data_IF_611113001399
#
_entry.id   IF_611113001399
#
_cell.length_a   1.000
_cell.length_b   1.000
_cell.length_c   1.000
_cell.angle_alpha   90.00
_cell.angle_beta   90.00
_cell.angle_gamma   90.00
#
_symmetry.space_group_name_H-M   'P 1'
#
loop_
_entity.id
_entity.type
_entity.pdbx_description
1 polymer ?
#
# COMPACT_ATOMS: atom_id res chain seq x y z
N UNK A 1 -23.47 -28.02 45.93
CA UNK A 1 -22.56 -26.75 45.78
C UNK A 1 -21.11 -28.11 45.93
N UNK A 2 -20.95 -28.24 44.42
CA UNK A 2 -19.64 -28.58 43.65
C UNK A 2 -19.30 -28.04 41.99
N UNK A 3 -19.95 -26.73 41.77
CA UNK A 3 -19.50 -26.22 40.42
C UNK A 3 -18.75 -24.70 40.36
N UNK A 4 -18.41 -24.44 42.16
CA UNK A 4 -16.87 -23.34 42.38
C UNK A 4 -16.00 -23.81 42.11
N UNK A 5 -15.98 -25.26 43.33
CA UNK A 5 -14.40 -25.82 42.98
C UNK A 5 -14.06 -26.19 41.80
N UNK A 6 -14.54 -26.81 41.05
CA UNK A 6 -14.02 -26.91 39.59
C UNK A 6 -13.83 -25.39 38.94
N UNK A 7 -14.19 -24.50 38.77
CA UNK A 7 -13.63 -23.52 38.46
C UNK A 7 -12.38 -23.07 38.58
N UNK A 8 -12.07 -22.85 40.22
CA UNK A 8 -10.99 -21.92 40.79
C UNK A 8 -10.03 -23.49 40.29
N UNK A 9 -9.64 -24.51 40.28
CA UNK A 9 -8.94 -25.51 39.62
C UNK A 9 -8.61 -25.34 38.35
N UNK A 10 -9.77 -24.70 37.68
CA UNK A 10 -8.88 -24.45 35.95
C UNK A 10 -8.43 -23.55 36.02
N UNK A 11 -8.64 -22.33 36.91
CA UNK A 11 -8.23 -21.12 36.93
C UNK A 11 -6.61 -21.54 37.56
N UNK A 12 -6.33 -22.32 38.77
CA UNK A 12 -5.57 -22.50 39.27
C UNK A 12 -3.93 -23.26 38.58
N UNK A 13 -4.66 -24.06 37.56
CA UNK A 13 -3.69 -24.70 36.58
C UNK A 13 -3.33 -23.87 35.70
N UNK A 14 -4.26 -22.77 35.23
CA UNK A 14 -3.88 -21.61 33.91
C UNK A 14 -2.95 -20.80 34.63
N UNK A 15 -2.84 -20.59 36.01
CA UNK A 15 -1.91 -19.33 36.90
C UNK A 15 -0.53 -20.40 37.09
N UNK A 16 -0.85 -21.24 37.52
CA UNK A 16 0.72 -22.33 37.14
C UNK A 16 1.26 -22.35 35.76
N UNK A 17 0.69 -22.48 34.81
CA UNK A 17 1.12 -22.53 33.62
C UNK A 17 1.36 -21.12 33.29
N UNK A 18 0.61 -20.39 33.33
CA UNK A 18 1.27 -19.01 33.26
C UNK A 18 2.62 -18.33 34.00
N UNK A 19 2.90 -19.11 35.16
CA UNK A 19 3.63 -18.49 35.92
C UNK A 19 4.86 -19.20 35.19
N UNK A 20 5.14 -20.49 34.95
CA UNK A 20 6.23 -21.12 33.96
C UNK A 20 6.58 -20.85 33.24
N UNK A 21 5.42 -20.04 32.23
CA UNK A 21 6.11 -19.32 30.99
C UNK A 21 6.57 -18.02 31.10
N UNK A 22 5.81 -17.52 32.03
CA UNK A 22 6.85 -16.11 32.64
C UNK A 22 7.99 -16.28 33.31
N UNK A 23 8.53 -17.54 34.00
CA UNK A 23 9.76 -17.73 34.86
C UNK A 23 10.99 -17.86 33.52
N UNK A 24 10.31 -18.62 32.20
CA UNK A 24 11.10 -18.84 31.47
C UNK A 24 11.47 -18.09 30.46
N UNK A 25 10.29 -16.80 30.26
CA UNK A 25 10.73 -15.75 29.56
C UNK A 25 11.80 -14.70 30.20
N UNK A 26 11.57 -14.47 31.67
CA UNK A 26 12.56 -14.24 32.46
C UNK A 26 13.78 -14.68 31.90
N UNK A 27 13.72 -15.97 32.40
CA UNK A 27 14.86 -16.49 32.60
C UNK A 27 15.99 -16.09 31.06
N UNK A 28 14.74 -16.23 30.11
CA UNK A 28 15.52 -16.14 28.46
C UNK A 28 15.71 -14.49 28.66
N UNK A 29 15.34 -13.35 29.00
CA UNK A 29 14.91 -12.36 29.00
C UNK A 29 16.73 -11.89 29.31
N UNK A 30 17.34 -12.48 30.75
CA UNK A 30 18.49 -12.42 31.46
C UNK A 30 19.80 -12.87 31.09
N UNK A 31 19.17 -13.79 30.05
CA UNK A 31 20.81 -14.41 29.61
C UNK A 31 20.66 -13.36 28.03
N UNK A 32 19.64 -13.24 27.51
CA UNK A 32 19.80 -11.76 26.34
C UNK A 32 20.75 -10.34 26.97
N UNK A 33 20.33 -10.31 27.93
CA UNK A 33 20.84 -8.57 28.63
C UNK A 33 22.50 -9.33 29.32
N UNK A 34 22.82 -10.56 29.46
CA UNK A 34 24.39 -10.62 29.41
C UNK A 34 24.83 -10.98 28.05
N UNK A 35 24.52 -11.30 26.98
CA UNK A 35 24.86 -11.39 25.56
C UNK A 35 24.95 -10.01 25.05
N UNK A 36 24.33 -8.28 25.30
CA UNK A 36 24.24 -7.17 25.51
C UNK A 36 25.71 -6.67 25.33
N UNK A 37 26.64 -7.43 26.56
CA UNK A 37 27.88 -6.64 26.79
C UNK A 37 29.31 -6.89 26.15
N UNK A 38 28.98 -7.41 25.11
CA UNK A 38 29.92 -7.65 23.96
C UNK A 38 30.26 -6.96 22.42
N UNK A 39 31.22 -6.95 21.97
CA UNK A 39 31.22 -6.05 21.07
C UNK A 39 30.32 -6.86 20.03
N UNK A 40 29.18 -6.68 19.05
CA UNK A 40 27.85 -6.52 18.33
C UNK A 40 28.64 -8.25 17.90
N UNK A 41 28.01 -8.98 17.96
CA UNK A 41 27.85 -10.39 17.25
C UNK A 41 27.64 -10.32 15.73
N UNK A 42 27.93 -10.74 15.15
CA UNK A 42 27.69 -11.23 13.71
C UNK A 42 26.78 -12.24 13.55
N UNK A 43 25.51 -11.51 13.21
CA UNK A 43 23.93 -12.47 12.78
C UNK A 43 24.44 -13.68 12.80
N UNK A 44 23.57 -14.53 13.32
CA UNK A 44 23.76 -16.19 12.90
C UNK A 44 23.08 -16.50 11.46
N UNK A 45 23.17 -17.56 10.98
CA UNK A 45 22.66 -17.77 9.85
C UNK A 45 20.67 -18.15 10.99
N UNK A 46 21.00 -19.32 11.72
CA UNK A 46 19.19 -18.72 12.38
C UNK A 46 18.64 -17.53 12.48
N UNK A 47 19.44 -16.52 13.23
CA UNK A 47 18.37 -15.16 12.71
C UNK A 47 18.26 -14.63 11.56
N UNK A 48 18.99 -14.97 10.43
CA UNK A 48 18.37 -14.64 8.97
C UNK A 48 17.45 -15.46 8.73
N UNK A 49 17.47 -16.64 9.01
CA UNK A 49 16.07 -17.54 8.59
C UNK A 49 14.72 -16.81 9.57
N UNK A 50 14.85 -16.81 10.96
CA UNK A 50 14.03 -16.37 11.88
C UNK A 50 13.52 -14.73 11.36
N UNK A 51 14.14 -14.19 10.67
CA UNK A 51 14.25 -13.00 10.42
C UNK A 51 13.46 -12.61 8.56
N UNK A 52 14.10 -13.93 7.85
CA UNK A 52 12.66 -14.08 6.28
C UNK A 52 11.28 -14.70 7.14
N UNK A 53 11.79 -15.43 8.17
CA UNK A 53 10.00 -16.22 8.59
C UNK A 53 9.58 -15.29 8.81
N UNK A 54 10.13 -14.35 10.00
CA UNK A 54 9.23 -13.21 10.95
C UNK A 54 9.01 -12.02 9.89
N UNK A 55 9.48 -11.79 9.17
CA UNK A 55 9.40 -10.37 8.46
C UNK A 55 9.81 -10.29 7.13
N UNK A 56 10.26 -10.84 6.41
CA UNK A 56 10.62 -11.25 4.86
C UNK A 56 9.76 -11.45 4.54
N UNK A 57 9.48 -13.34 4.26
CA UNK A 57 8.12 -13.87 4.02
C UNK A 57 6.98 -12.90 4.11
N UNK A 58 6.38 -12.80 5.18
CA UNK A 58 5.51 -12.14 5.81
C UNK A 58 4.98 -10.54 4.95
N UNK A 59 6.22 -9.73 4.78
CA UNK A 59 5.47 -8.75 3.99
C UNK A 59 5.97 -9.33 2.46
N UNK A 60 6.11 -9.83 1.84
CA UNK A 60 6.43 -10.33 0.32
C UNK A 60 5.31 -11.00 0.34
N UNK A 61 4.46 -11.77 1.47
CA UNK A 61 3.23 -12.25 0.91
C UNK A 61 2.39 -11.31 0.99
N UNK A 62 1.88 -10.28 1.69
CA UNK A 62 1.49 -8.74 1.49
C UNK A 62 1.52 -8.23 0.94
N UNK A 63 2.71 -8.01 0.09
CA UNK A 63 2.55 -6.98 -1.01
C UNK A 63 1.79 -8.14 -2.26
N UNK A 64 2.52 -9.19 -2.51
CA UNK A 64 1.75 -10.03 -3.54
C UNK A 64 0.25 -10.21 -3.27
N UNK A 65 -0.07 -10.06 -1.93
CA UNK A 65 -1.99 -10.37 -1.82
C UNK A 65 -2.48 -8.95 -2.58
N UNK A 66 -1.55 -7.97 -1.94
CA UNK A 66 -2.36 -6.45 -2.34
C UNK A 66 -1.85 -6.14 -3.69
N UNK A 67 -1.01 -7.05 -4.72
CA UNK A 67 -0.82 -6.91 -6.10
C UNK A 67 -2.15 -7.44 -6.69
N UNK A 68 -2.08 -8.89 -6.37
CA UNK A 68 -3.27 -9.35 -6.58
C UNK A 68 -4.17 -8.94 -6.08
N UNK A 69 -4.78 -8.59 -4.98
CA UNK A 69 -6.26 -8.00 -5.03
C UNK A 69 -6.23 -6.92 -5.74
N UNK A 70 -5.15 -5.58 -6.21
CA UNK A 70 -5.67 -4.74 -6.96
C UNK A 70 -5.88 -5.14 -8.77
N UNK A 71 -4.91 -6.54 -8.85
CA UNK A 71 -5.52 -7.20 -10.23
C UNK A 71 -6.20 -7.43 -10.57
N UNK A 72 -7.09 -8.36 -8.75
CA UNK A 72 -8.90 -8.31 -8.84
C UNK A 72 -9.60 -7.72 -9.23
N UNK A 73 -9.32 -6.13 -8.78
CA UNK A 73 -10.34 -4.92 -8.81
C UNK A 73 -10.28 -4.64 -10.25
N UNK A 74 -8.98 -4.65 -10.97
CA UNK A 74 -8.72 -4.12 -12.39
C UNK A 74 -9.87 -5.27 -13.11
N UNK A 75 -9.54 -6.68 -13.06
CA UNK A 75 -10.34 -6.92 -13.70
C UNK A 75 -11.88 -7.02 -13.27
N UNK A 76 -12.62 -6.82 -11.96
CA UNK A 76 -13.48 -6.13 -11.53
C UNK A 76 -14.19 -4.84 -12.43
N UNK A 77 -13.39 -4.30 -12.73
CA UNK A 77 -13.48 -2.82 -14.02
C UNK A 77 -13.52 -3.50 -15.03
N UNK A 78 -12.94 -4.39 -15.61
CA UNK A 78 -12.77 -5.04 -16.81
C UNK A 78 -14.38 -5.50 -17.21
N UNK A 79 -14.87 -6.00 -16.11
CA UNK A 79 -15.98 -6.83 -16.13
C UNK A 79 -17.24 -6.12 -15.83
N UNK A 80 -16.75 -4.69 -15.66
CA UNK A 80 -18.39 -3.68 -15.89
C UNK A 80 -17.87 -3.24 -17.11
N UNK A 81 -16.86 -3.13 -17.71
CA UNK A 81 -17.37 -2.57 -19.26
C UNK A 81 -17.12 -3.40 -20.55
N UNK A 82 -17.07 -5.01 -19.61
CA UNK A 82 -18.04 -5.70 -20.54
C UNK A 82 -19.41 -6.08 -19.84
N UNK A 83 -20.82 -4.90 -19.85
CA UNK A 83 -21.89 -5.46 -19.64
C UNK A 83 -22.55 -6.27 -20.46
N UNK A 84 -21.80 -7.00 -21.58
CA UNK A 84 -22.57 -7.90 -23.14
C UNK A 84 -22.79 -8.50 -22.25
N UNK A 85 -22.24 -9.10 -21.41
CA UNK A 85 -22.15 -10.69 -20.87
C UNK A 85 -23.25 -10.70 -19.30
N UNK A 86 -23.48 -9.68 -18.79
CA UNK A 86 -23.86 -9.41 -17.39
C UNK A 86 -25.03 -9.08 -17.36
N UNK A 87 -25.59 -8.26 -18.76
CA UNK A 87 -26.54 -7.85 -19.00
C UNK A 87 -28.07 -7.95 -19.18
N UNK A 88 -28.05 -9.56 -19.61
CA UNK A 88 -29.23 -9.88 -19.76
C UNK A 88 -29.83 -10.24 -18.93
N UNK A 89 -29.65 -10.24 -18.07
CA UNK A 89 -30.10 -10.87 -16.26
C UNK A 89 -30.04 -9.38 -15.09
N UNK A 90 -30.96 -9.21 -15.46
CA UNK A 90 -31.46 -8.10 -14.35
C UNK A 90 -30.90 -6.74 -13.89
N UNK A 91 -31.23 -6.00 -14.73
CA UNK A 91 -30.43 -4.29 -14.46
C UNK A 91 -31.66 -3.55 -13.54
N UNK A 92 -33.07 -3.99 -13.15
CA UNK A 92 -33.32 -3.06 -12.40
C UNK A 92 -32.99 -3.07 -10.92
N UNK A 93 -32.75 -4.22 -10.70
CA UNK A 93 -32.55 -4.57 -8.70
C UNK A 93 -30.69 -4.61 -8.61
N UNK A 94 -29.66 -4.49 -9.58
CA UNK A 94 -28.43 -4.53 -9.40
C UNK A 94 -27.42 -3.40 -9.05
N UNK A 95 -28.44 -2.13 -9.00
CA UNK A 95 -28.43 -0.69 -9.10
C UNK A 95 -28.89 -0.03 -7.75
N UNK A 96 -29.87 -0.36 -7.25
CA UNK A 96 -30.43 0.05 -5.96
C UNK A 96 -29.47 -0.94 -4.54
N UNK A 97 -29.03 -2.11 -4.45
CA UNK A 97 -27.76 -3.21 -4.28
C UNK A 97 -26.64 -2.44 -3.95
N UNK A 98 -26.28 -1.80 -4.99
CA UNK A 98 -24.82 -1.34 -5.30
C UNK A 98 -24.95 0.15 -4.76
N UNK A 99 -26.10 0.83 -4.82
CA UNK A 99 -26.00 2.25 -4.14
C UNK A 99 -25.72 2.23 -2.55
N UNK A 100 -27.43 0.62 -1.97
CA UNK A 100 -27.04 0.23 -0.49
C UNK A 100 -25.78 0.03 0.13
N UNK A 101 -24.57 -0.70 -0.67
CA UNK A 101 -23.60 -1.47 -0.29
C UNK A 101 -22.49 -0.22 -0.51
N UNK A 102 -22.61 0.86 -1.47
CA UNK A 102 -21.48 2.29 -1.35
C UNK A 102 -21.88 2.66 -0.16
N UNK A 103 -23.21 3.14 0.23
CA UNK A 103 -23.34 3.76 1.41
C UNK A 103 -23.35 3.77 2.82
N UNK A 104 -23.33 1.87 3.08
CA UNK A 104 -22.74 1.09 3.61
C UNK A 104 -21.42 1.27 4.21
N UNK A 105 -20.85 1.36 3.30
CA UNK A 105 -19.48 1.45 2.99
C UNK A 105 -18.74 2.93 3.57
N UNK A 106 -19.16 4.03 2.49
CA UNK A 106 -18.98 5.51 2.98
C UNK A 106 -19.28 5.68 4.95
N UNK A 107 -20.36 5.07 4.85
CA UNK A 107 -20.94 5.89 6.59
C UNK A 107 -19.73 4.58 7.70
N UNK A 108 -19.30 3.44 6.75
CA UNK A 108 -18.53 2.75 7.35
C UNK A 108 -17.19 3.50 7.58
N UNK A 109 -16.69 4.34 6.73
CA UNK A 109 -15.34 4.64 6.74
C UNK A 109 -15.46 5.93 7.35
N UNK A 110 -16.77 6.95 7.07
CA UNK A 110 -16.81 8.14 8.17
C UNK A 110 -16.82 8.18 9.59
N UNK A 111 -17.03 6.93 10.17
CA UNK A 111 -17.20 6.07 11.66
C UNK A 111 -15.97 5.63 12.09
N UNK A 112 -15.30 5.45 11.09
CA UNK A 112 -13.56 5.09 11.43
C UNK A 112 -12.90 6.48 11.22
N UNK A 113 -13.04 6.95 10.85
CA UNK A 113 -12.27 8.11 10.55
C UNK A 113 -12.59 9.35 11.80
N UNK A 114 -14.16 9.31 12.21
CA UNK A 114 -14.20 9.97 13.70
C UNK A 114 -13.66 9.07 14.43
N UNK A 115 -13.81 8.35 14.89
CA UNK A 115 -12.79 7.27 16.11
C UNK A 115 -11.07 7.55 15.64
N UNK A 116 -10.79 7.93 14.34
CA UNK A 116 -9.10 7.77 14.66
C UNK A 116 -8.96 9.25 14.98
N UNK A 117 -9.56 10.02 14.59
CA UNK A 117 -9.81 11.82 14.52
C UNK A 117 -10.05 11.66 16.60
N UNK A 118 -10.84 10.87 16.99
CA UNK A 118 -10.83 10.87 18.24
C UNK A 118 -9.89 10.16 19.06
N UNK A 119 -9.77 9.53 18.79
CA UNK A 119 -8.16 8.36 19.20
C UNK A 119 -6.73 9.74 19.49
N UNK A 120 -6.99 10.23 17.75
CA UNK A 120 -5.58 11.16 17.58
C UNK A 120 -5.73 12.41 18.17
N UNK A 121 -7.06 13.01 18.87
CA UNK A 121 -7.39 13.85 19.79
C UNK A 121 -7.06 13.66 21.51
N UNK A 122 -7.00 12.34 21.58
CA UNK A 122 -6.77 11.81 22.84
C UNK A 122 -4.98 11.64 23.38
N UNK A 123 -4.61 11.39 21.70
CA UNK A 123 -3.54 10.68 22.22
C UNK A 123 -2.56 11.87 22.33
N UNK A 124 -1.77 11.91 23.30
CA UNK A 124 -0.90 13.05 23.84
C UNK A 124 0.16 13.79 22.29
N UNK A 125 -0.02 14.89 21.85
CA UNK A 125 1.43 15.11 20.52
C UNK A 125 2.71 14.76 20.94
N UNK A 126 3.12 14.31 20.16
CA UNK A 126 4.74 14.32 19.96
C UNK A 126 5.43 15.98 20.23
N UNK A 127 6.28 15.98 21.15
CA UNK A 127 7.15 16.79 21.39
C UNK A 127 7.84 17.51 20.24
N UNK A 128 8.37 16.66 19.13
CA UNK A 128 8.76 17.12 17.53
C UNK A 128 7.99 18.06 17.12
N UNK A 129 8.73 18.80 16.80
CA UNK A 129 7.98 20.16 15.89
C UNK A 129 7.70 19.40 14.44
N UNK A 130 8.52 18.52 13.62
CA UNK A 130 8.11 17.74 12.64
C UNK A 130 7.18 17.26 12.67
N UNK A 131 7.22 15.99 13.81
CA UNK A 131 5.99 15.35 14.37
C UNK A 131 4.67 16.07 13.89
N UNK A 132 4.76 16.59 15.19
CA UNK A 132 3.56 17.99 15.05
C UNK A 132 2.54 18.51 13.63
N UNK A 133 3.52 18.87 13.04
CA UNK A 133 3.05 19.05 11.86
C UNK A 133 2.66 18.25 11.29
N UNK A 134 3.24 16.89 10.89
CA UNK A 134 2.43 16.02 9.84
C UNK A 134 1.05 15.15 10.43
N UNK A 135 1.03 15.46 11.79
CA UNK A 135 0.04 14.85 12.85
C UNK A 135 -1.52 15.90 12.14
N UNK A 136 -1.02 17.35 12.32
CA UNK A 136 -1.70 18.49 12.06
C UNK A 136 -2.50 18.38 10.67
N UNK A 137 -0.97 18.24 9.54
CA UNK A 137 -1.70 18.05 8.19
C UNK A 137 -2.58 16.92 7.49
N UNK A 138 -2.39 15.67 8.82
CA UNK A 138 -3.50 14.56 8.56
C UNK A 138 -4.38 15.10 9.62
N UNK A 139 -4.73 15.92 10.34
CA UNK A 139 -5.98 16.11 10.89
C UNK A 139 -6.86 16.84 9.59
N UNK A 140 -6.23 17.93 9.15
CA UNK A 140 -6.96 18.89 8.21
C UNK A 140 -7.23 17.72 6.78
N UNK A 141 -6.59 17.21 6.00
CA UNK A 141 -6.87 16.02 5.43
C UNK A 141 -8.05 14.88 5.55
N UNK A 142 -8.16 14.85 6.87
CA UNK A 142 -9.14 14.15 7.56
C UNK A 142 -10.66 14.66 7.37
N UNK A 143 -10.63 15.66 7.96
CA UNK A 143 -11.78 17.29 7.38
C UNK A 143 -11.78 17.14 6.28
N UNK A 144 -10.92 17.69 5.46
CA UNK A 144 -11.67 17.47 3.97
C UNK A 144 -12.15 16.53 3.47
N UNK A 145 -11.54 15.24 3.35
CA UNK A 145 -12.32 14.14 3.08
C UNK A 145 -13.81 13.79 3.66
N UNK A 146 -14.04 14.22 5.12
CA UNK A 146 -15.19 14.36 5.70
C UNK A 146 -16.37 15.38 4.99
N UNK A 147 -15.67 16.37 4.62
CA UNK A 147 -16.34 17.34 4.11
C UNK A 147 -16.81 16.86 2.95
N UNK A 148 -16.38 16.14 2.01
CA UNK A 148 -15.97 15.67 0.96
C UNK A 148 -17.17 14.63 0.67
N UNK A 149 -17.27 13.60 1.67
CA UNK A 149 -18.00 12.61 1.66
C UNK A 149 -19.52 13.15 2.20
N UNK A 150 -19.55 14.21 3.04
CA UNK A 150 -21.17 14.24 3.49
C UNK A 150 -21.83 15.12 2.47
N UNK A 151 -20.89 16.24 1.45
CA UNK A 151 -21.05 16.89 0.27
C UNK A 151 -21.94 15.91 -0.43
N UNK A 152 -21.02 14.58 -0.82
CA UNK A 152 -21.19 13.75 -1.94
C UNK A 152 -22.95 13.07 -1.57
N UNK A 153 -22.86 13.24 -0.67
CA UNK A 153 -24.16 12.45 0.94
C UNK A 153 -25.46 13.43 0.16
N UNK A 154 -25.21 14.51 0.26
CA UNK A 154 -25.75 15.45 0.51
C UNK A 154 -26.57 16.03 -1.12
N UNK A 155 -25.64 15.61 -2.38
CA UNK A 155 -25.66 15.15 -3.77
C UNK A 155 -26.39 14.36 -4.04
N UNK A 156 -26.59 13.20 -3.35
CA UNK A 156 -26.73 11.50 -4.04
C UNK A 156 -28.43 11.74 -3.17
N UNK A 157 -28.43 12.05 -1.92
CA UNK A 157 -29.92 12.47 -1.52
C UNK A 157 -30.83 13.57 -2.02
N UNK A 158 -30.38 14.47 -2.80
CA UNK A 158 -30.72 15.49 -3.27
C UNK A 158 -31.31 14.96 -5.09
N UNK A 159 -30.00 13.92 -5.61
CA UNK A 159 -30.59 13.34 -6.82
C UNK A 159 -31.50 12.24 -6.23
N UNK A 160 -31.71 11.30 -5.37
CA UNK A 160 -32.89 10.29 -5.09
C UNK A 160 -34.26 11.50 -4.65
N UNK A 161 -34.61 12.60 -4.18
CA UNK A 161 -35.50 13.24 -3.97
C UNK A 161 -36.16 13.79 -5.42
N UNK A 162 -35.58 13.97 -6.14
CA UNK A 162 -35.80 14.15 -7.91
C UNK A 162 -36.27 13.29 -8.06
N UNK A 163 -35.32 12.48 -8.27
CA UNK A 163 -36.22 11.36 -8.90
C UNK A 163 -37.67 10.72 -7.98
N UNK A 164 -38.00 10.86 -6.67
CA UNK A 164 -39.11 10.29 -5.95
C UNK A 164 -40.23 11.22 -5.96
N UNK A 165 -39.81 12.18 -6.54
CA UNK A 165 -40.52 13.70 -6.61
C UNK A 165 -41.39 13.32 -7.92
N UNK A 166 -40.57 12.85 -9.17
CA UNK A 166 -40.97 12.96 -10.24
C UNK A 166 -42.22 11.83 -10.38
N UNK A 167 -42.73 10.64 -9.70
CA UNK A 167 -43.16 10.18 -9.77
C UNK A 167 -44.42 10.13 -8.86
N UNK A 168 -44.49 11.00 -7.93
CA UNK A 168 -46.04 11.51 -6.71
C UNK A 168 -46.55 12.91 -7.74
N UNK A 169 -46.21 13.83 -8.53
CA UNK A 169 -46.75 14.34 -9.74
C UNK A 169 -47.55 13.41 -10.64
N UNK A 170 -46.98 12.49 -11.03
CA UNK A 170 -48.19 11.28 -12.18
C UNK A 170 -49.01 10.74 -11.01
N UNK A 171 -49.10 10.48 -9.64
CA UNK A 171 -50.61 9.91 -8.96
C UNK A 171 -51.48 11.40 -8.52
N UNK A 172 -51.39 12.32 -8.65
CA UNK A 172 -52.52 13.30 -8.10
C UNK A 172 -53.25 13.86 -9.41
N UNK A 173 -53.69 13.11 -11.18
CA UNK A 173 -54.19 13.80 -11.87
C UNK A 173 -55.72 13.41 -12.19
N UNK A 174 -55.78 12.39 -11.40
CA UNK A 174 -57.42 11.84 -11.75
C UNK A 174 -58.69 12.04 -10.34
N UNK A 175 -58.79 13.37 -10.54
CA UNK A 175 -60.27 13.61 -10.01
C UNK A 175 -60.25 14.75 -10.64
N UNK A 176 -61.91 15.41 -11.59
CA UNK A 176 -62.38 15.91 -12.17
C UNK A 176 -61.61 16.71 -13.26
N UNK A 177 -62.01 16.96 -14.36
CA UNK A 177 -62.59 18.21 -15.60
C UNK A 177 -62.51 17.28 -16.76
N UNK A 178 -63.83 16.98 -17.51
CA UNK A 178 -63.61 16.55 -18.81
C UNK A 178 -64.00 17.96 -19.45
N UNK A 179 -62.96 17.92 -21.00
CA UNK A 179 -63.06 18.83 -22.83
C UNK A 179 -61.94 19.53 -22.19
N UNK A 180 -61.17 18.87 -23.21
CA UNK A 180 -61.05 19.84 -24.46
C UNK A 180 -59.48 19.38 -25.02
N UNK A 181 -59.67 19.09 -26.62
CA UNK A 181 -58.99 18.90 -28.02
C UNK A 181 -57.13 19.25 -28.01
N UNK A 182 -56.26 18.71 -28.40
CA UNK A 182 -55.33 18.87 -28.64
C UNK A 182 -54.73 19.69 -29.28
N UNK A 183 -53.44 20.50 -28.80
CA UNK A 183 -51.98 20.96 -29.95
C UNK A 183 -50.69 20.79 -29.57
N UNK A 184 -50.11 21.00 -30.47
CA UNK A 184 -48.63 19.88 -30.15
C UNK A 184 -47.50 20.99 -29.78
N UNK A 185 -46.33 19.47 -29.42
CA UNK A 185 -45.21 20.58 -28.78
C UNK A 185 -44.65 19.59 -27.79
N UNK A 186 -44.32 18.22 -28.13
CA UNK A 186 -43.42 17.90 -27.12
C UNK A 186 -42.08 17.88 -27.98
N UNK A 187 -41.34 18.55 -27.15
CA UNK A 187 -39.95 18.65 -26.98
C UNK A 187 -39.28 16.92 -27.02
N UNK A 188 -38.21 16.84 -27.81
CA UNK A 188 -38.10 15.66 -28.16
C UNK A 188 -36.28 15.33 -27.29
N UNK A 189 -37.03 14.69 -25.91
CA UNK A 189 -35.70 14.48 -25.12
C UNK A 189 -35.37 13.09 -25.58
N UNK A 190 -34.61 13.12 -27.35
CA UNK A 190 -34.14 11.90 -27.50
C UNK A 190 -33.02 11.45 -26.64
N UNK A 191 -32.81 10.04 -26.52
CA UNK A 191 -31.48 9.61 -26.01
C UNK A 191 -30.80 9.39 -27.03
N UNK A 192 -29.50 10.14 -27.14
CA UNK A 192 -28.63 9.68 -28.44
C UNK A 192 -27.84 8.31 -28.27
N UNK A 193 -28.49 7.70 -29.31
CA UNK A 193 -28.08 6.64 -29.72
C UNK A 193 -26.62 6.80 -30.20
N UNK A 194 -25.84 6.14 -30.14
CA UNK A 194 -24.07 6.46 -30.53
C UNK A 194 -24.16 4.87 -31.26
N UNK A 195 -24.45 5.01 -32.79
CA UNK A 195 -24.27 3.53 -33.31
C UNK A 195 -22.84 3.65 -32.89
N UNK A 196 -22.16 3.05 -32.42
CA UNK A 196 -21.28 1.74 -32.61
C UNK A 196 -21.02 1.05 -34.18
N UNK A 197 -20.03 1.47 -34.98
CA UNK A 197 -20.18 0.75 -36.09
C UNK A 197 -18.98 -0.68 -35.98
N UNK A 198 -19.13 -1.34 -35.64
CA UNK A 198 -17.87 -2.74 -35.29
C UNK A 198 -17.15 -2.59 -36.84
N UNK A 199 -15.90 -2.80 -36.36
CA UNK A 199 -14.87 -3.38 -37.15
C UNK A 199 -15.33 -4.22 -37.85
N UNK A 200 -15.37 -4.67 -39.53
CA UNK A 200 -16.31 -5.51 -40.00
C UNK A 200 -15.54 -6.70 -40.22
N UNK A 201 -16.37 -7.73 -39.77
CA UNK A 201 -15.86 -8.87 -39.67
C UNK A 201 -16.08 -9.10 -41.74
N UNK A 202 -14.95 -9.11 -42.44
CA UNK A 202 -14.78 -8.62 -43.28
C UNK A 202 -13.58 -9.68 -44.07
N UNK A 203 -13.66 -11.04 -44.28
CA UNK A 203 -13.62 -11.57 -45.50
C UNK A 203 -12.35 -12.27 -45.82
N UNK A 204 -11.97 -13.27 -46.16
CA UNK A 204 -10.67 -14.22 -46.37
C UNK A 204 -10.29 -13.31 -47.79
N UNK A 205 -8.84 -13.15 -47.73
CA UNK A 205 -8.04 -12.26 -48.72
C UNK A 205 -6.78 -12.39 -48.25
N UNK A 206 -6.10 -13.40 -48.45
CA UNK A 206 -4.44 -13.47 -48.71
C UNK A 206 -4.23 -12.05 -48.52
N UNK A 207 -4.14 -11.48 -47.76
CA UNK A 207 -2.52 -10.36 -47.88
C UNK A 207 -1.97 -10.65 -46.89
N UNK A 208 -0.39 -10.94 -46.95
CA UNK A 208 0.35 -10.70 -46.16
C UNK A 208 0.53 -9.65 -45.72
N UNK A 209 -0.51 -9.46 -44.50
CA UNK A 209 0.65 -7.89 -44.03
C UNK A 209 1.80 -8.33 -43.16
N UNK A 210 2.57 -7.16 -43.64
CA UNK A 210 4.16 -7.17 -42.70
C UNK A 210 3.47 -6.73 -41.43
N UNK A 211 4.40 -7.40 -40.66
CA UNK A 211 4.18 -7.51 -39.14
C UNK A 211 4.69 -6.24 -38.58
N UNK A 212 3.46 -5.24 -38.12
CA UNK A 212 4.63 -4.22 -37.78
C UNK A 212 5.02 -5.05 -36.46
N UNK A 213 6.57 -5.14 -36.27
CA UNK A 213 7.26 -5.91 -35.55
C UNK A 213 7.73 -4.25 -34.39
N UNK A 214 7.12 -4.90 -32.97
CA UNK A 214 7.44 -3.68 -32.08
C UNK A 214 8.41 -3.36 -32.62
N UNK A 215 9.11 -1.80 -31.70
CA UNK A 215 10.08 -1.23 -32.21
C UNK A 215 10.77 -1.68 -31.28
N UNK A 216 12.07 -2.62 -31.68
CA UNK A 216 13.49 -3.33 -31.38
C UNK A 216 14.49 -2.22 -30.47
N UNK A 217 14.14 -2.43 -29.49
CA UNK A 217 14.86 -1.40 -27.94
C UNK A 217 16.14 -1.55 -28.44
N UNK A 218 16.93 -0.72 -28.90
CA UNK A 218 18.44 -1.08 -28.77
C UNK A 218 19.00 -0.82 -27.69
N UNK A 219 19.15 -2.01 -26.60
CA UNK A 219 18.86 -1.85 -25.40
C UNK A 219 20.89 -1.69 -25.27
N UNK A 220 22.03 -1.67 -25.85
CA UNK A 220 22.66 -0.89 -25.91
C UNK A 220 23.21 0.59 -26.03
N UNK A 221 21.97 1.16 -26.72
CA UNK A 221 22.46 2.59 -26.99
C UNK A 221 21.93 3.29 -25.68
N UNK A 222 20.73 2.46 -24.84
CA UNK A 222 19.91 3.16 -23.89
C UNK A 222 20.96 3.07 -22.57
N UNK A 223 21.54 1.74 -22.42
CA UNK A 223 22.56 1.56 -21.30
C UNK A 223 23.71 2.64 -21.54
N UNK A 224 24.43 2.83 -22.67
CA UNK A 224 25.61 3.99 -23.16
C UNK A 224 24.76 5.79 -22.70
N UNK A 225 23.57 5.47 -22.48
CA UNK A 225 22.82 6.75 -22.15
C UNK A 225 22.90 6.89 -20.66
N UNK A 226 22.56 5.96 -20.12
CA UNK A 226 22.38 5.94 -18.32
C UNK A 226 23.61 6.10 -17.87
N UNK A 227 24.94 5.07 -18.52
CA UNK A 227 26.08 4.97 -18.20
C UNK A 227 26.29 6.25 -17.98
N UNK A 228 26.46 7.31 -19.33
CA UNK A 228 26.72 8.57 -19.64
C UNK A 228 25.80 9.67 -18.08
N UNK A 229 24.85 9.27 -17.83
CA UNK A 229 24.22 10.04 -16.61
C UNK A 229 24.46 9.81 -15.33
N UNK A 230 25.03 8.89 -15.52
CA UNK A 230 25.93 8.50 -14.11
C UNK A 230 27.33 9.11 -14.03
N UNK A 231 27.99 8.73 -15.03
CA UNK A 231 29.47 9.59 -15.23
C UNK A 231 29.17 10.89 -15.18
N UNK A 232 28.42 11.68 -16.08
CA UNK A 232 27.94 13.00 -15.66
C UNK A 232 27.75 13.37 -14.75
N UNK A 233 26.96 12.90 -13.42
CA UNK A 233 27.03 13.60 -12.54
C UNK A 233 28.03 13.35 -11.32
N UNK A 234 29.02 12.44 -11.98
CA UNK A 234 30.17 12.48 -10.74
C UNK A 234 31.77 13.57 -11.44
N UNK A 235 31.17 13.67 -12.69
CA UNK A 235 32.40 14.80 -13.30
C UNK A 235 31.70 16.00 -12.88
N UNK A 236 30.80 16.45 -12.34
CA UNK A 236 30.23 18.06 -11.68
C UNK A 236 31.02 18.79 -11.18
N UNK A 237 31.82 18.57 -10.22
CA UNK A 237 32.63 18.96 -8.73
C UNK A 237 34.11 19.50 -9.23
N UNK A 238 34.53 19.47 -10.15
CA UNK A 238 35.90 19.50 -10.22
C UNK A 238 36.09 20.72 -10.66
N UNK A 239 35.76 21.98 -10.25
CA UNK A 239 36.29 23.40 -10.81
C UNK A 239 37.66 23.71 -10.23
N UNK A 240 38.48 23.77 -10.80
CA UNK A 240 39.73 24.42 -10.76
C UNK A 240 40.80 24.79 -9.62
N UNK A 241 41.53 24.02 -9.77
CA UNK A 241 43.07 24.19 -9.23
C UNK A 241 44.43 23.67 -9.69
N UNK A 242 44.77 24.77 -10.77
CA UNK A 242 46.09 24.69 -10.85
C UNK A 242 47.08 23.57 -11.26
N UNK A 243 47.46 23.31 -12.20
CA UNK A 243 48.57 22.37 -12.20
C UNK A 243 49.29 22.27 -11.71
N UNK A 244 50.37 21.47 -11.19
CA UNK A 244 52.19 21.68 -10.76
C UNK A 244 52.33 20.32 -11.19
N UNK A 245 53.06 19.91 -12.56
CA UNK A 245 54.04 18.52 -12.70
C UNK A 245 55.36 18.65 -11.86
N UNK A 246 55.60 17.34 -11.79
CA UNK A 246 56.95 16.87 -11.64
C UNK A 246 56.30 15.26 -11.35
N UNK A 247 56.70 14.42 -12.82
CA UNK A 247 58.30 14.20 -12.79
C UNK A 247 58.92 13.10 -11.67
N UNK A 248 58.81 11.95 -11.79
CA UNK A 248 59.81 11.23 -11.61
C UNK A 248 59.62 9.84 -11.73
N UNK A 249 60.69 9.32 -12.38
CA UNK A 249 59.77 8.15 -12.80
C UNK A 249 61.04 6.74 -11.86
N UNK A 250 60.32 5.58 -11.88
CA UNK A 250 61.15 4.56 -12.17
C UNK A 250 61.41 3.94 -10.55
N UNK A 251 61.53 2.34 -10.04
CA UNK A 251 62.39 1.92 -8.80
C UNK A 251 61.70 0.38 -8.47
N UNK A 252 61.96 -0.32 -9.45
CA UNK A 252 62.27 -1.84 -9.34
C UNK A 252 62.74 -2.38 -7.91
N UNK A 253 62.64 -3.52 -7.99
CA UNK A 253 63.06 -4.66 -6.73
C UNK A 253 63.28 -3.94 -5.12
N UNK A 254 63.23 -4.85 -4.58
CA UNK A 254 63.15 -5.88 -4.65
C UNK A 254 63.48 -6.73 -2.98
N UNK A 255 63.55 -8.23 -2.73
CA UNK A 255 63.45 -8.87 -1.37
C UNK A 255 63.85 -8.62 -0.14
N UNK A 256 63.36 -9.08 1.18
CA UNK A 256 63.97 -8.77 2.38
C UNK A 256 63.34 -9.54 3.36
N UNK A 257 64.13 -10.77 3.44
CA UNK A 257 63.64 -11.92 4.73
C UNK A 257 64.09 -11.52 5.90
N UNK A 258 63.35 -11.97 6.70
CA UNK A 258 64.05 -12.36 7.83
C UNK A 258 64.08 -11.88 9.38
N UNK A 259 62.96 -12.60 10.51
CA UNK A 259 63.66 -13.24 11.53
C UNK A 259 64.07 -11.46 12.45
N UNK A 260 63.48 -11.66 13.40
CA UNK A 260 64.20 -11.42 14.73
C UNK A 260 63.23 -11.89 16.39
N UNK A 261 63.76 -13.48 16.26
CA UNK A 261 62.90 -13.99 18.08
C UNK A 261 64.23 -13.54 18.81
N UNK A 262 64.01 -12.70 20.11
CA UNK A 262 64.96 -12.81 21.20
C UNK A 262 64.45 -11.69 22.19
N UNK A 263 64.05 -12.87 23.04
CA UNK A 263 64.10 -12.59 24.31
C UNK A 263 63.54 -11.24 25.37
N UNK A 264 63.46 -11.33 26.64
CA UNK A 264 63.99 -11.03 27.44
C UNK A 264 63.53 -9.89 28.36
N UNK A 265 62.66 -10.88 29.45
CA UNK A 265 62.19 -9.98 31.28
C UNK A 265 62.21 -11.06 32.64
N UNK A 266 63.56 -11.44 32.81
CA UNK A 266 63.10 -12.05 34.08
C UNK A 266 63.02 -11.37 35.15
N UNK A 267 62.67 -11.59 36.37
CA UNK A 267 63.00 -11.46 37.38
C UNK A 267 61.44 -11.18 38.45
N UNK A 268 61.10 -11.69 39.16
CA UNK A 268 61.22 -11.83 40.18
C UNK A 268 60.44 -11.45 41.56
N UNK A 269 59.88 -12.07 42.40
CA UNK A 269 60.30 -12.96 43.20
C UNK A 269 59.00 -13.08 44.15
N UNK A 270 59.12 -14.56 44.94
CA UNK A 270 59.40 -14.71 46.03
C UNK A 270 58.46 -14.80 46.92
N UNK A 271 57.86 -14.89 47.66
CA UNK A 271 57.96 -15.85 49.45
C UNK A 271 57.68 -14.75 50.57
N UNK A 272 57.04 -15.45 51.51
CA UNK A 272 56.49 -16.64 52.17
C UNK A 272 55.01 -17.05 52.78
#
# INVERSE_FOLDING_TARGET
>A
MSSRDRRDDDLEERLDELESVLSELRADLRENERDRRGPPRPPRLSELVRFTEQYTIPTLIALLETTIKSLELLRGTLRLADPGRSVAEGTEGAGDRLADVRDGATAGLARSLSELRTALSEADLPEDAASRSIIADARDLTAEIESRIDEGRREADAARDRRLGRDRDRGRGDEDGPRSAPDAGRDDDSPVRIDVTEPGDGGDGDAESEEDDPPEVDVESELESIKRQIDGDAAGDETDAEAVEADDAHGDGDDGSADDDADGRSDGERAD
#
